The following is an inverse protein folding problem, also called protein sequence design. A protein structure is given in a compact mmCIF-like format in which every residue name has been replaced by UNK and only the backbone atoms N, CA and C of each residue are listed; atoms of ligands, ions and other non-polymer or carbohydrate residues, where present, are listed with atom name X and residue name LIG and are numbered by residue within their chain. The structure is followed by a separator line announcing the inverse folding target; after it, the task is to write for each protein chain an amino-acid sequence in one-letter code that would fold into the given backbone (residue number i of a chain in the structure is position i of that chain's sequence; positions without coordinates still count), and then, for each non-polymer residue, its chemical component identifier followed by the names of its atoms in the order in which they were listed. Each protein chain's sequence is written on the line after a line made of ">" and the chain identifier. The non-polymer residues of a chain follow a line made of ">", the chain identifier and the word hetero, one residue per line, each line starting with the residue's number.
data_IF_282710906914
#
_entry.id   IF_282710906914
#
_cell.length_a   1.000
_cell.length_b   1.000
_cell.length_c   1.000
_cell.angle_alpha   90.00
_cell.angle_beta   90.00
_cell.angle_gamma   90.00
#
_symmetry.space_group_name_H-M   'P 1'
#
loop_
_entity.id
_entity.type
_entity.pdbx_description
1 polymer ?
#
# COMPACT_ATOMS: atom_id res chain seq x y z
N UNK A 1 -57.91 24.44 28.25
CA UNK A 1 -57.01 24.07 26.68
C UNK A 1 -56.16 23.24 26.77
N UNK A 2 -56.13 21.81 26.20
CA UNK A 2 -55.28 21.05 25.93
C UNK A 2 -54.58 21.42 24.35
N UNK A 3 -53.27 22.12 24.45
CA UNK A 3 -52.34 21.94 22.84
C UNK A 3 -52.12 20.69 22.79
N UNK A 4 -52.57 20.09 22.02
CA UNK A 4 -51.95 18.37 20.91
C UNK A 4 -50.77 18.87 20.04
N UNK A 5 -49.64 18.57 20.77
CA UNK A 5 -48.55 18.64 20.30
C UNK A 5 -48.65 17.31 19.20
N UNK A 6 -49.04 17.45 17.97
CA UNK A 6 -48.52 16.07 17.03
C UNK A 6 -47.25 16.05 17.01
N UNK A 7 -46.64 15.26 17.69
CA UNK A 7 -45.17 14.73 17.42
C UNK A 7 -45.02 13.70 16.52
N UNK A 8 -44.66 15.17 14.87
CA UNK A 8 -43.80 14.45 13.90
C UNK A 8 -42.68 14.99 14.08
N UNK A 9 -42.05 13.29 14.56
CA UNK A 9 -40.88 12.69 14.19
C UNK A 9 -40.75 11.81 13.93
N UNK A 10 -39.83 10.91 12.85
CA UNK A 10 -38.86 12.08 12.07
C UNK A 10 -38.66 10.73 10.41
N UNK A 11 -39.38 11.82 9.48
CA UNK A 11 -38.66 11.53 8.57
C UNK A 11 -37.30 11.39 7.98
N UNK A 12 -36.35 12.28 9.08
CA UNK A 12 -35.25 12.49 9.01
C UNK A 12 -34.31 11.45 9.37
N UNK A 13 -34.79 10.80 10.44
CA UNK A 13 -34.32 9.86 10.40
C UNK A 13 -34.04 8.06 10.06
N UNK A 14 -35.28 8.16 9.46
CA UNK A 14 -35.19 6.80 8.47
C UNK A 14 -34.33 6.97 7.08
N UNK A 15 -34.43 8.87 6.74
CA UNK A 15 -33.40 9.22 5.60
C UNK A 15 -32.10 8.62 5.98
N UNK A 16 -31.98 9.50 7.10
CA UNK A 16 -30.29 9.26 8.18
C UNK A 16 -29.61 7.83 7.79
N UNK A 17 -30.84 6.75 8.24
CA UNK A 17 -30.59 5.17 8.58
C UNK A 17 -31.00 4.78 7.15
N UNK A 18 -31.63 5.15 6.03
CA UNK A 18 -30.86 4.46 4.76
C UNK A 18 -29.76 5.33 4.03
N UNK A 19 -29.41 6.20 3.89
CA UNK A 19 -27.92 6.84 3.77
C UNK A 19 -26.89 5.86 4.47
N UNK A 20 -26.92 6.06 5.31
CA UNK A 20 -26.08 5.11 6.53
C UNK A 20 -25.97 3.89 5.79
N UNK A 21 -26.95 2.93 5.51
CA UNK A 21 -27.11 1.83 5.11
C UNK A 21 -26.68 1.67 3.62
N UNK A 22 -26.94 2.45 2.44
CA UNK A 22 -26.55 2.69 1.50
C UNK A 22 -25.35 2.64 0.94
N UNK A 23 -24.46 4.33 1.85
CA UNK A 23 -23.33 4.06 2.05
C UNK A 23 -22.17 2.88 2.38
N UNK A 24 -22.90 2.42 3.31
CA UNK A 24 -22.28 0.93 4.31
C UNK A 24 -22.60 -0.60 2.96
N UNK A 25 -23.51 -0.38 2.27
CA UNK A 25 -23.50 -1.47 1.30
C UNK A 25 -22.88 -1.20 0.04
N UNK A 26 -22.36 0.00 -0.25
CA UNK A 26 -22.06 0.53 -1.44
C UNK A 26 -20.20 0.89 -1.34
N UNK A 27 -19.84 1.03 0.04
CA UNK A 27 -18.51 0.42 0.65
C UNK A 27 -18.25 -0.92 0.32
N UNK A 28 -18.61 -1.65 1.17
CA UNK A 28 -18.50 -3.17 0.81
C UNK A 28 -18.55 -3.77 -0.72
N UNK A 29 -19.84 -3.31 -1.38
CA UNK A 29 -19.13 -3.53 -2.69
C UNK A 29 -17.81 -3.05 -3.52
N UNK A 30 -17.96 -1.80 -3.28
CA UNK A 30 -16.54 -0.97 -4.01
C UNK A 30 -15.11 -1.46 -3.38
N UNK A 31 -14.93 -1.97 -1.99
CA UNK A 31 -14.28 -2.54 -1.78
C UNK A 31 -13.99 -4.24 -2.15
N UNK A 32 -14.53 -4.73 -2.37
CA UNK A 32 -14.57 -6.39 -3.34
C UNK A 32 -14.21 -6.37 -3.88
N UNK A 33 -14.77 -5.34 -4.91
CA UNK A 33 -14.20 -5.06 -6.32
C UNK A 33 -12.71 -4.71 -6.20
N UNK A 34 -12.41 -3.63 -5.79
CA UNK A 34 -11.12 -3.30 -5.76
C UNK A 34 -9.92 -3.93 -5.60
N UNK A 35 -10.17 -5.37 -4.93
CA UNK A 35 -9.31 -6.25 -4.50
C UNK A 35 -9.49 -7.08 -5.72
N UNK A 36 -10.46 -7.59 -6.32
CA UNK A 36 -10.42 -8.38 -7.61
C UNK A 36 -9.77 -7.32 -8.44
N UNK A 37 -9.47 -6.29 -8.45
CA UNK A 37 -8.98 -5.79 -9.89
C UNK A 37 -7.18 -5.17 -9.38
N UNK A 38 -6.84 -5.32 -8.15
CA UNK A 38 -5.95 -4.98 -7.76
C UNK A 38 -4.48 -6.00 -8.38
N UNK A 39 -3.87 -4.93 -9.19
CA UNK A 39 -2.67 -5.38 -9.93
C UNK A 39 -1.51 -6.09 -8.79
N UNK A 40 -1.45 -5.44 -8.15
CA UNK A 40 -0.31 -6.26 -6.78
C UNK A 40 -0.92 -7.26 -6.42
N UNK A 41 -2.09 -7.67 -6.23
CA UNK A 41 -2.71 -8.83 -5.83
C UNK A 41 -2.85 -9.89 -6.45
N UNK A 42 -2.48 -9.49 -8.11
CA UNK A 42 -2.97 -10.08 -9.16
C UNK A 42 -1.08 -11.20 -9.29
N UNK A 43 -0.01 -9.98 -9.02
CA UNK A 43 1.01 -10.39 -9.00
C UNK A 43 1.63 -10.91 -8.05
N UNK A 44 1.09 -10.94 -6.69
CA UNK A 44 1.35 -11.61 -5.55
C UNK A 44 0.89 -13.26 -5.41
N UNK A 45 -0.03 -13.37 -6.47
CA UNK A 45 -1.11 -14.62 -6.32
C UNK A 45 -0.53 -15.21 -7.62
N UNK A 46 0.29 -15.38 -8.91
CA UNK A 46 0.96 -15.03 -10.04
C UNK A 46 0.29 -15.37 -10.73
N UNK A 47 -1.06 -14.74 -11.17
CA UNK A 47 -2.04 -14.69 -11.83
C UNK A 47 -1.49 -13.38 -13.06
N UNK A 48 -0.59 -12.84 -12.86
CA UNK A 48 -0.04 -11.53 -14.02
C UNK A 48 1.42 -12.28 -14.14
N UNK A 49 1.16 -13.19 -15.60
CA UNK A 49 2.25 -13.80 -16.06
C UNK A 49 3.16 -12.88 -16.56
N UNK A 50 3.51 -11.69 -16.61
CA UNK A 50 4.15 -10.34 -17.54
C UNK A 50 5.52 -10.35 -16.51
N UNK A 51 5.47 -10.73 -15.10
CA UNK A 51 5.64 -10.17 -14.15
C UNK A 51 6.65 -11.39 -13.23
N UNK A 52 7.98 -11.11 -13.56
CA UNK A 52 8.65 -12.12 -12.58
C UNK A 52 8.96 -11.83 -11.17
N UNK A 53 8.55 -13.08 -10.24
CA UNK A 53 8.85 -13.19 -8.80
C UNK A 53 10.71 -13.26 -8.80
N UNK A 54 11.01 -11.85 -8.59
CA UNK A 54 12.52 -12.79 -7.84
C UNK A 54 12.53 -13.24 -6.90
N UNK A 55 11.73 -13.18 -5.78
CA UNK A 55 11.77 -13.53 -4.78
C UNK A 55 10.27 -14.14 -4.57
N UNK A 56 9.50 -14.99 -3.65
CA UNK A 56 8.24 -15.31 -3.00
C UNK A 56 8.51 -16.38 -1.66
N UNK A 57 7.77 -16.01 -0.97
CA UNK A 57 8.11 -16.72 0.35
C UNK A 57 5.98 -16.99 0.81
N UNK A 58 6.08 -17.47 1.80
CA UNK A 58 4.45 -17.81 2.02
C UNK A 58 2.87 -16.15 2.73
N UNK A 59 4.17 -15.21 2.63
CA UNK A 59 3.60 -14.00 3.18
C UNK A 59 3.98 -12.88 2.33
N UNK A 60 4.59 -13.15 1.37
CA UNK A 60 5.19 -11.80 0.48
C UNK A 60 6.07 -12.03 -0.96
N UNK A 61 6.08 -11.39 -1.97
CA UNK A 61 6.79 -11.47 -3.01
C UNK A 61 7.61 -10.51 -3.11
N UNK A 62 8.85 -10.69 -4.14
CA UNK A 62 9.91 -9.38 -4.11
C UNK A 62 9.44 -9.63 -6.08
N UNK A 63 9.61 -8.44 -6.75
CA UNK A 63 9.41 -8.19 -8.06
C UNK A 63 9.59 -6.86 -8.55
N UNK A 64 10.45 -6.89 -9.57
CA UNK A 64 10.91 -5.34 -10.41
C UNK A 64 9.84 -4.29 -10.78
N UNK A 65 9.60 -2.94 -10.05
CA UNK A 65 9.24 -1.82 -10.54
C UNK A 65 9.20 -1.98 -12.08
N UNK A 66 8.11 -1.82 -12.61
CA UNK A 66 7.44 -1.70 -13.71
C UNK A 66 8.07 -0.02 -14.68
N UNK A 67 8.32 0.73 -13.35
CA UNK A 67 8.76 2.12 -13.68
C UNK A 67 9.60 2.61 -13.04
N UNK A 68 10.94 1.74 -13.02
CA UNK A 68 12.16 1.93 -12.00
C UNK A 68 12.50 3.74 -11.81
N UNK A 69 13.06 4.01 -10.85
CA UNK A 69 13.26 5.03 -10.61
C UNK A 69 14.79 5.38 -10.46
N UNK A 70 15.78 4.11 -10.33
CA UNK A 70 16.95 4.23 -10.68
C UNK A 70 17.42 3.03 -11.43
N UNK A 71 18.39 2.48 -11.30
CA UNK A 71 18.98 0.93 -12.08
C UNK A 71 18.58 -0.10 -11.42
N UNK A 72 18.69 -0.12 -10.21
CA UNK A 72 17.80 -1.13 -9.23
C UNK A 72 16.47 -0.75 -8.76
N UNK A 73 15.16 -0.82 -8.80
CA UNK A 73 14.26 -0.61 -8.05
C UNK A 73 13.32 -1.87 -8.13
N UNK A 74 13.04 -2.23 -7.01
CA UNK A 74 12.35 -3.57 -6.42
C UNK A 74 10.79 -3.33 -5.27
N UNK A 75 10.30 -3.95 -5.50
CA UNK A 75 8.92 -3.83 -4.75
C UNK A 75 8.47 -5.63 -3.92
N UNK A 76 8.94 -5.14 -2.88
CA UNK A 76 8.01 -5.90 -1.98
C UNK A 76 6.70 -6.05 -1.60
N UNK A 77 5.94 -6.65 -1.37
CA UNK A 77 4.42 -6.56 -1.35
C UNK A 77 4.16 -8.15 -0.88
N UNK A 78 3.42 -7.94 -0.04
CA UNK A 78 2.74 -9.27 1.04
C UNK A 78 1.25 -9.71 -0.16
N UNK A 79 1.43 -11.29 0.26
CA UNK A 79 0.06 -11.64 -0.82
C UNK A 79 -1.07 -11.08 -0.16
N UNK A 80 -1.56 -10.79 1.38
CA UNK A 80 -2.52 -10.05 1.77
C UNK A 80 -2.77 -9.00 1.46
N UNK A 81 -3.61 -7.95 0.69
CA UNK A 81 -4.10 -6.68 0.34
C UNK A 81 -4.30 -6.02 1.92
N UNK A 82 -3.69 -5.01 1.49
CA UNK A 82 -3.64 -4.04 2.54
C UNK A 82 -3.35 -2.67 1.56
N UNK A 83 -4.28 -1.44 1.49
CA UNK A 83 -4.09 -0.46 0.66
C UNK A 83 -2.79 0.36 0.81
N UNK A 84 -1.95 0.51 2.37
CA UNK A 84 -0.87 1.33 2.30
C UNK A 84 -0.72 1.09 3.97
N UNK A 85 0.47 1.44 4.26
CA UNK A 85 1.15 2.05 5.25
C UNK A 85 0.00 2.25 6.49
N UNK A 86 -0.77 3.28 6.23
CA UNK A 86 -1.68 3.40 6.92
C UNK A 86 -2.94 2.84 7.62
N UNK A 87 -3.20 1.72 6.67
CA UNK A 87 -4.02 0.53 6.89
C UNK A 87 -2.95 -0.59 8.38
N UNK A 88 -2.37 -0.20 8.56
CA UNK A 88 -1.29 -0.89 9.95
C UNK A 88 -1.84 -0.93 10.97
N UNK A 89 -1.75 -1.25 12.30
CA UNK A 89 -1.43 -1.14 13.22
C UNK A 89 -0.48 -2.51 13.84
N UNK A 90 -0.03 -2.52 15.50
CA UNK A 90 1.04 -3.13 16.40
C UNK A 90 0.77 -4.54 15.71
N UNK A 91 -0.57 -5.20 15.32
CA UNK A 91 -0.27 -6.51 14.95
C UNK A 91 0.71 -7.15 13.60
N UNK A 92 1.01 -5.95 13.27
CA UNK A 92 1.58 -5.87 11.44
C UNK A 92 2.70 -5.48 11.80
N UNK A 93 3.74 -5.31 13.00
CA UNK A 93 5.29 -5.12 13.33
C UNK A 93 5.68 -6.68 12.46
N UNK A 94 5.78 -7.49 12.74
CA UNK A 94 6.18 -8.54 12.61
C UNK A 94 6.59 -8.69 10.80
N UNK A 95 5.08 -8.34 10.05
CA UNK A 95 4.89 -8.35 9.10
C UNK A 95 6.20 -7.58 8.02
N UNK A 96 6.28 -6.00 8.48
CA UNK A 96 6.56 -5.25 8.54
C UNK A 96 8.46 -5.44 8.55
N UNK A 97 8.75 -6.18 9.57
CA UNK A 97 9.77 -6.84 10.09
C UNK A 97 10.51 -7.76 8.82
N UNK A 98 9.95 -8.55 8.50
CA UNK A 98 10.16 -9.72 7.37
C UNK A 98 10.38 -9.27 6.27
N UNK A 99 9.22 -8.23 5.93
CA UNK A 99 9.52 -7.34 4.52
C UNK A 99 10.57 -6.78 4.33
N UNK A 100 11.04 -6.15 5.31
CA UNK A 100 12.08 -5.29 5.23
C UNK A 100 13.54 -6.10 5.25
N UNK A 101 13.82 -6.66 5.94
CA UNK A 101 14.69 -7.67 6.02
C UNK A 101 14.73 -8.87 4.87
N UNK A 102 13.70 -9.21 3.88
CA UNK A 102 13.33 -9.69 3.05
C UNK A 102 14.22 -8.83 1.92
N UNK A 103 14.10 -7.77 1.97
CA UNK A 103 14.51 -6.49 0.70
C UNK A 103 15.76 -6.24 1.20
N UNK A 104 16.03 -6.16 2.21
CA UNK A 104 17.75 -6.43 2.59
C UNK A 104 18.38 -7.04 1.72
N UNK A 105 18.27 -8.63 2.44
CA UNK A 105 18.72 -9.59 2.02
C UNK A 105 18.67 -10.02 0.52
N UNK A 106 17.58 -9.60 -0.21
CA UNK A 106 17.86 -9.63 -1.64
C UNK A 106 17.92 -8.55 -2.21
N UNK A 107 18.56 -7.63 -1.95
CA UNK A 107 19.44 -6.31 -2.27
C UNK A 107 20.80 -6.41 -2.09
N UNK A 108 21.24 -7.39 -0.83
CA UNK A 108 22.54 -8.02 -1.01
C UNK A 108 22.81 -8.93 -1.54
N UNK A 109 22.24 -9.92 -2.01
CA UNK A 109 21.97 -11.23 -3.24
C UNK A 109 22.73 -10.46 -4.20
N UNK A 110 21.89 -9.13 -4.69
CA UNK A 110 22.13 -8.43 -6.32
C UNK A 110 23.20 -7.65 -5.97
N UNK A 111 24.72 -8.22 -5.09
CA UNK A 111 25.87 -7.22 -4.59
C UNK A 111 25.42 -5.54 -4.42
N UNK A 112 24.32 -5.23 -4.36
CA UNK A 112 23.92 -3.67 -3.71
C UNK A 112 24.53 -3.69 -2.46
N UNK A 113 25.58 -2.10 -2.69
CA UNK A 113 25.93 -1.42 -1.48
C UNK A 113 24.65 -0.92 -0.95
N UNK A 114 24.20 -1.43 0.07
CA UNK A 114 22.87 -1.10 1.11
C UNK A 114 23.44 0.89 1.76
N UNK A 115 24.33 1.46 1.87
CA UNK A 115 24.41 2.42 1.89
C UNK A 115 24.61 3.30 1.21
N UNK A 116 24.26 2.94 -0.51
CA UNK A 116 23.62 3.92 -1.11
C UNK A 116 22.73 3.82 -1.72
N UNK A 117 21.65 2.64 -1.12
CA UNK A 117 20.26 2.37 -1.23
C UNK A 117 19.22 3.05 -0.17
N UNK A 118 18.05 2.96 -0.76
CA UNK A 118 16.87 3.62 -0.14
C UNK A 118 15.99 2.22 -0.01
N UNK A 119 15.59 2.57 1.59
CA UNK A 119 14.57 1.10 1.56
C UNK A 119 13.41 1.81 1.90
N UNK A 120 11.89 1.62 2.30
CA UNK A 120 10.92 2.88 2.68
C UNK A 120 9.46 2.12 1.97
N UNK A 121 8.79 2.76 2.51
CA UNK A 121 7.19 2.84 2.11
C UNK A 121 6.89 4.38 1.55
N UNK A 122 6.08 4.61 0.48
CA UNK A 122 5.01 5.88 0.38
C UNK A 122 3.61 5.67 1.24
N UNK A 123 3.72 7.01 1.61
CA UNK A 123 2.57 7.48 2.56
C UNK A 123 1.52 7.97 1.70
N UNK A 124 0.37 7.91 1.92
CA UNK A 124 -1.06 8.30 1.22
C UNK A 124 -1.09 9.78 1.71
N UNK A 125 -1.62 10.61 0.94
CA UNK A 125 -2.37 10.33 -0.52
C UNK A 125 -0.82 10.26 -1.94
N UNK A 126 0.04 9.98 -1.40
CA UNK A 126 0.96 10.27 -2.51
C UNK A 126 1.43 8.41 -2.68
N UNK A 127 0.73 7.57 -3.25
CA UNK A 127 0.98 6.69 -3.43
C UNK A 127 0.50 5.95 -5.09
N UNK A 128 1.49 5.27 -5.48
CA UNK A 128 0.81 4.97 -7.35
C UNK A 128 -0.27 3.53 -7.11
N UNK A 129 0.27 2.65 -6.20
CA UNK A 129 -1.36 1.70 -6.19
C UNK A 129 -1.84 1.41 -5.07
N UNK A 130 -2.89 1.20 -4.68
CA UNK A 130 -3.40 0.90 -3.36
C UNK A 130 -2.99 -0.57 -3.08
N UNK A 131 -2.28 -0.72 -2.90
CA UNK A 131 -1.62 -2.18 -1.93
C UNK A 131 -0.40 -1.74 -1.44
N UNK A 132 -0.03 -2.06 -0.02
CA UNK A 132 1.01 -2.22 0.30
C UNK A 132 2.70 -2.76 -0.33
N UNK A 133 3.33 -1.63 -0.73
CA UNK A 133 4.68 -2.24 -1.15
C UNK A 133 6.09 -1.23 -0.42
N UNK A 134 6.81 -2.50 -0.46
CA UNK A 134 8.35 -1.78 -0.08
C UNK A 134 9.00 -1.77 -0.97
N UNK A 135 9.45 -0.12 -1.31
CA UNK A 135 10.47 0.04 -2.49
C UNK A 135 11.56 -0.26 -1.76
N UNK A 136 12.66 -1.07 -2.87
CA UNK A 136 14.17 -1.02 -2.05
C UNK A 136 14.83 -0.26 -3.53
N UNK A 137 15.38 0.36 -3.90
CA UNK A 137 15.81 1.62 -4.63
C UNK A 137 17.66 2.04 -4.88
N UNK A 138 18.45 1.29 -6.00
CA UNK A 138 19.72 1.84 -6.00
C UNK A 138 20.34 2.67 -7.10
N UNK A 139 21.13 2.94 -7.39
CA UNK A 139 21.74 4.04 -6.29
C UNK A 139 20.74 4.72 -6.24
N UNK A 140 20.51 5.81 -5.22
CA UNK A 140 20.10 6.91 -5.46
C UNK A 140 20.46 8.05 -5.89
N UNK A 141 21.94 8.07 -6.27
CA UNK A 141 22.73 9.07 -7.18
C UNK A 141 22.01 8.99 -8.48
N UNK A 142 21.60 7.88 -9.18
CA UNK A 142 21.02 7.45 -10.25
C UNK A 142 19.51 8.19 -10.64
N UNK A 143 18.88 8.49 -9.64
CA UNK A 143 17.73 8.92 -9.76
C UNK A 143 17.77 10.40 -10.29
N UNK A 144 16.39 11.03 -10.85
CA UNK A 144 15.90 12.18 -10.96
C UNK A 144 15.76 13.26 -10.12
N UNK A 145 15.80 14.26 -9.89
CA UNK A 145 16.00 15.51 -8.87
C UNK A 145 14.09 15.19 -8.46
N UNK A 146 13.44 15.07 -9.55
CA UNK A 146 11.94 15.11 -9.05
C UNK A 146 12.17 13.37 -8.43
N UNK A 147 12.20 12.67 -8.99
CA UNK A 147 12.80 11.14 -7.87
C UNK A 147 13.24 11.25 -6.21
N UNK A 148 14.04 11.79 -6.62
CA UNK A 148 14.85 12.00 -5.28
C UNK A 148 14.27 13.12 -4.03
N UNK A 149 13.44 13.96 -5.16
CA UNK A 149 12.42 14.65 -3.56
C UNK A 149 11.40 13.87 -2.94
N UNK A 150 11.09 12.71 -4.09
CA UNK A 150 9.36 11.81 -3.80
C UNK A 150 10.29 10.90 -3.31
N UNK A 151 11.03 10.42 -2.74
CA UNK A 151 11.90 9.19 -2.26
C UNK A 151 12.82 9.60 -0.63
N UNK A 152 13.35 10.73 -0.92
CA UNK A 152 14.14 11.42 -0.07
C UNK A 152 13.67 12.29 0.80
N UNK A 153 11.92 12.72 1.25
CA UNK A 153 11.83 13.45 2.13
C UNK A 153 10.84 12.89 3.45
N UNK A 154 11.84 12.41 4.25
CA UNK A 154 11.33 11.46 5.06
C UNK A 154 10.09 11.76 5.92
N UNK A 155 9.87 13.27 6.46
CA UNK A 155 8.78 13.78 6.47
C UNK A 155 7.13 13.97 6.45
N UNK A 156 6.86 13.98 5.26
CA UNK A 156 5.93 14.22 4.59
C UNK A 156 5.24 12.91 3.95
N UNK A 157 6.15 12.20 3.50
CA UNK A 157 5.74 11.18 2.01
C UNK A 157 5.97 9.75 1.97
N UNK A 158 7.46 9.76 2.62
CA UNK A 158 7.77 8.37 2.70
C UNK A 158 8.55 8.07 3.98
N UNK A 159 8.59 7.13 4.68
CA UNK A 159 8.68 6.46 5.64
C UNK A 159 10.26 5.61 5.58
N UNK A 160 11.63 6.23 5.32
CA UNK A 160 12.28 5.33 5.39
C UNK A 160 12.45 3.89 6.80
N UNK A 161 12.61 2.97 7.00
CA UNK A 161 12.64 2.10 8.00
C UNK A 161 14.14 1.72 8.33
N UNK A 162 15.34 2.35 8.09
CA UNK A 162 16.44 2.54 8.36
C UNK A 162 16.07 3.45 10.12
#
# INVERSE_FOLDING_TARGET
>A
MKKRYLFLFPLFGLLLILIVKYSTETGNELDAQSLSECLFCKIAKGTFSTTKLEFEDEEFVIFKDKNPAAKIHYLAVPKQHYDSIKALNKSHIGLIERMQNGMINFLKSKDVDLSVAVIGYHVPPFISQKHLHLHGISPVSEMSVSNRISFFMPSFWFKSVS
#
